data_IF_314057043255
#
_entry.id   IF_314057043255
#
_cell.length_a   1.000
_cell.length_b   1.000
_cell.length_c   1.000
_cell.angle_alpha   90.00
_cell.angle_beta   90.00
_cell.angle_gamma   90.00
#
_symmetry.space_group_name_H-M   'P 1'
#
loop_
_entity.id
_entity.type
_entity.pdbx_description
1 polymer ?
#
# COMPACT_ATOMS: atom_id res chain seq x y z
N UNK A 1 -2.73 -15.08 -0.77
CA UNK A 1 -2.17 -14.00 -0.57
C UNK A 1 -3.43 -13.21 -0.87
N UNK A 2 -3.06 -11.24 -1.31
CA UNK A 2 -4.27 -10.69 -1.77
C UNK A 2 -3.85 -10.44 -3.48
N UNK A 3 -4.85 -9.96 -4.18
CA UNK A 3 -4.86 -9.84 -5.72
C UNK A 3 -5.67 -8.40 -5.69
N UNK A 4 -5.14 -7.87 -6.27
CA UNK A 4 -5.88 -6.14 -6.28
C UNK A 4 -6.54 -6.50 -7.39
N UNK A 5 -7.51 -5.88 -7.95
CA UNK A 5 -8.31 -5.85 -9.20
C UNK A 5 -7.52 -5.37 -10.30
N UNK A 6 -7.14 -3.81 -9.94
CA UNK A 6 -6.31 -2.70 -10.86
C UNK A 6 -5.17 -2.45 -9.92
N UNK A 7 -4.03 -2.08 -10.89
CA UNK A 7 -2.93 -1.04 -10.37
C UNK A 7 -2.68 0.05 -11.30
N UNK A 8 -2.98 1.32 -10.96
CA UNK A 8 -3.26 2.38 -11.31
C UNK A 8 -1.72 3.66 -10.73
N UNK A 9 -1.00 3.93 -11.50
CA UNK A 9 0.23 4.72 -11.46
C UNK A 9 0.07 5.96 -11.68
N UNK A 10 -0.04 7.20 -11.17
CA UNK A 10 -0.60 8.65 -11.87
C UNK A 10 0.08 9.37 -10.78
N UNK A 11 0.21 10.81 -11.14
CA UNK A 11 0.71 12.19 -10.03
C UNK A 11 -0.58 11.93 -9.17
N UNK A 12 -0.24 12.38 -7.89
CA UNK A 12 -0.95 12.12 -7.07
C UNK A 12 -0.44 13.69 -6.05
N UNK A 13 -2.16 14.54 -5.67
CA UNK A 13 -1.13 16.08 -4.94
C UNK A 13 -1.06 15.70 -3.70
N UNK A 14 -2.00 14.81 -2.45
CA UNK A 14 -1.79 14.96 -1.53
C UNK A 14 -1.70 13.36 -0.71
N UNK A 15 -1.18 12.44 -1.37
CA UNK A 15 -1.36 11.02 -0.96
C UNK A 15 0.15 10.47 -1.43
N UNK A 16 0.93 9.01 -0.73
CA UNK A 16 1.21 8.72 -1.72
C UNK A 16 0.75 7.03 -2.35
N UNK A 17 -0.24 6.80 -1.89
CA UNK A 17 -1.11 5.63 -2.52
C UNK A 17 -2.64 5.68 -2.07
N UNK A 18 -3.57 4.68 -2.77
CA UNK A 18 -5.15 4.61 -1.60
C UNK A 18 -5.37 3.60 -2.53
N UNK A 19 -6.41 2.58 -1.59
CA UNK A 19 -6.99 1.89 -1.87
C UNK A 19 -8.27 2.29 -2.27
N UNK A 20 -9.16 1.68 -3.06
CA UNK A 20 -10.18 2.16 -2.86
C UNK A 20 -11.26 0.66 -2.40
N UNK A 21 -12.56 0.77 -2.11
CA UNK A 21 -13.32 0.05 -1.50
C UNK A 21 -13.91 -1.21 -2.96
N UNK A 22 -13.34 -0.86 -4.01
CA UNK A 22 -13.52 -1.77 -5.16
C UNK A 22 -12.55 -2.50 -5.92
N UNK A 23 -11.06 -2.44 -4.46
CA UNK A 23 -9.84 -2.96 -4.98
C UNK A 23 -9.03 -2.79 -5.87
N UNK A 24 -9.07 -0.91 -6.81
CA UNK A 24 -8.28 -0.05 -7.35
C UNK A 24 -7.40 -0.08 -6.25
N UNK A 25 -5.97 -0.19 -6.39
CA UNK A 25 -4.68 0.42 -5.80
C UNK A 25 -4.10 1.27 -6.61
N UNK A 26 -3.82 2.65 -6.43
CA UNK A 26 -3.07 3.96 -6.93
C UNK A 26 -2.23 4.10 -6.03
N UNK A 27 -1.20 4.37 -7.02
CA UNK A 27 0.48 4.82 -6.32
C UNK A 27 0.43 6.50 -6.65
N UNK A 28 1.48 7.45 -6.36
CA UNK A 28 2.25 8.26 -6.90
C UNK A 28 3.04 7.61 -7.88
N UNK A 29 3.27 8.24 -8.81
CA UNK A 29 4.45 8.75 -9.58
C UNK A 29 5.76 8.79 -8.56
N UNK A 30 5.55 9.92 -8.04
CA UNK A 30 6.63 10.41 -6.89
C UNK A 30 7.22 9.27 -6.42
N UNK A 31 6.47 7.94 -6.03
CA UNK A 31 7.28 6.77 -4.73
C UNK A 31 8.28 6.55 -5.76
N UNK A 32 8.39 6.72 -7.09
CA UNK A 32 10.08 6.31 -7.72
C UNK A 32 10.94 6.93 -7.39
N UNK A 33 10.96 7.66 -6.75
CA UNK A 33 12.15 8.68 -6.16
C UNK A 33 12.16 8.61 -4.46
N UNK A 34 11.49 7.87 -4.11
CA UNK A 34 11.63 7.53 -3.17
C UNK A 34 12.96 6.23 -2.51
N UNK A 35 13.61 6.04 -1.13
CA UNK A 35 13.97 5.10 -0.82
C UNK A 35 13.19 3.48 -0.86
N UNK A 36 13.74 2.50 -1.46
CA UNK A 36 13.15 1.13 -1.42
C UNK A 36 12.39 0.86 0.02
N UNK A 37 12.73 1.04 0.92
CA UNK A 37 12.23 0.48 2.05
C UNK A 37 10.46 1.50 2.55
N UNK A 38 10.86 3.05 2.09
CA UNK A 38 9.70 3.84 1.77
C UNK A 38 8.63 3.19 0.99
N UNK A 39 9.09 2.93 0.39
CA UNK A 39 8.27 1.94 -1.17
C UNK A 39 7.65 0.87 -0.69
N UNK A 40 8.46 -0.03 -0.22
CA UNK A 40 7.84 -1.12 0.85
C UNK A 40 7.07 -1.14 1.14
N UNK A 41 6.97 -0.18 2.45
CA UNK A 41 6.05 -0.09 3.70
C UNK A 41 4.87 0.38 2.60
N UNK A 42 4.86 1.51 1.72
CA UNK A 42 3.53 2.04 1.41
C UNK A 42 2.64 1.14 0.31
N UNK A 43 3.56 0.17 -0.36
CA UNK A 43 3.03 -0.80 -1.19
C UNK A 43 2.46 -2.14 -0.43
N UNK A 44 3.09 -2.37 0.60
CA UNK A 44 2.84 -3.26 1.64
C UNK A 44 1.37 -3.16 2.28
N UNK A 45 1.41 -1.65 3.16
CA UNK A 45 -0.08 -1.12 3.42
C UNK A 45 -1.10 -0.95 2.47
N UNK A 46 -0.97 -1.33 1.04
CA UNK A 46 -1.82 -1.03 0.30
C UNK A 46 -2.52 -1.98 -0.08
N UNK A 47 -1.91 -3.13 0.04
CA UNK A 47 -2.05 -4.00 -0.41
C UNK A 47 -2.69 -5.07 1.20
N UNK A 48 -2.83 -4.68 2.70
CA UNK A 48 -3.26 -4.86 3.15
C UNK A 48 -4.72 -4.04 3.33
N UNK A 49 -5.11 -3.01 2.75
CA UNK A 49 -6.31 -2.48 2.60
C UNK A 49 -7.40 -3.53 1.86
N UNK A 50 -6.54 -4.25 1.00
CA UNK A 50 -7.58 -4.97 0.30
C UNK A 50 -8.21 -6.42 1.51
N UNK A 51 -8.06 -6.26 2.26
CA UNK A 51 -8.45 -7.44 3.23
C UNK A 51 -8.55 -6.82 5.03
N UNK A 52 -7.98 -5.81 5.41
CA UNK A 52 -8.10 -5.05 6.10
C UNK A 52 -8.15 -3.16 6.02
N UNK A 53 -9.37 -2.68 5.95
CA UNK A 53 -9.72 -1.43 5.55
C UNK A 53 -9.59 -0.80 6.56
N UNK A 54 -9.30 -1.16 8.33
CA UNK A 54 -9.15 -0.26 8.94
C UNK A 54 -7.62 -0.53 9.88
N UNK A 55 -6.56 0.51 10.14
CA UNK A 55 -5.25 0.27 11.04
C UNK A 55 -5.73 -0.09 12.08
N UNK A 56 -6.29 -1.12 12.55
CA UNK A 56 -5.79 -1.88 13.75
C UNK A 56 -5.04 -2.78 14.12
N UNK A 57 -5.18 -3.41 15.82
CA UNK A 57 -3.79 -4.03 15.70
C UNK A 57 -3.53 -4.97 14.91
N UNK A 58 -4.55 -5.78 14.53
CA UNK A 58 -4.06 -6.74 13.38
C UNK A 58 -3.22 -6.28 12.38
N UNK A 59 -3.76 -4.88 11.54
CA UNK A 59 -2.89 -4.36 10.62
C UNK A 59 -2.19 -3.90 11.03
N UNK A 60 -1.19 -3.33 11.72
CA UNK A 60 -0.17 -3.18 12.48
C UNK A 60 0.85 -4.04 12.39
N UNK A 61 0.32 -5.19 13.43
CA UNK A 61 1.07 -6.45 13.46
C UNK A 61 1.18 -7.13 12.44
N UNK A 62 0.58 -7.25 11.34
CA UNK A 62 0.89 -7.96 9.83
C UNK A 62 1.95 -6.49 9.07
N UNK A 63 1.51 -5.77 8.97
CA UNK A 63 2.47 -4.82 8.28
C UNK A 63 4.56 -4.97 8.58
N UNK A 64 3.91 -4.67 10.04
CA UNK A 64 5.33 -5.38 10.74
C UNK A 64 6.33 -6.56 10.31
N UNK A 65 5.01 -7.24 10.39
CA UNK A 65 5.50 -8.67 10.10
C UNK A 65 5.87 -8.75 8.37
N UNK A 66 5.74 -8.14 7.89
CA UNK A 66 5.92 -8.59 5.79
C UNK A 66 7.37 -7.29 6.06
N UNK A 67 6.83 -6.25 6.44
CA UNK A 67 8.12 -5.51 6.17
C UNK A 67 9.77 -5.69 7.18
N UNK A 68 9.67 -6.56 7.73
CA UNK A 68 10.87 -7.43 7.94
C UNK A 68 11.72 -8.81 7.30
N UNK A 69 10.78 -9.28 6.64
CA UNK A 69 10.40 -10.33 5.75
C UNK A 69 10.74 -9.79 4.17
N UNK A 70 10.53 -7.99 4.05
CA UNK A 70 11.71 -7.52 2.88
C UNK A 70 13.13 -7.13 2.97
#
# INVERSE_FOLDING_TARGET
>A
GVEPKEIQIRKMKNKWASCSSKGRLTFSHDLLFQPEDFRNEVIVHELLHLKYPTHNKMFKTLLNVYLKNI
#
